data_IF_170883777511
#
_entry.id   IF_170883777511
#
_cell.length_a   1.000
_cell.length_b   1.000
_cell.length_c   1.000
_cell.angle_alpha   90.00
_cell.angle_beta   90.00
_cell.angle_gamma   90.00
#
_symmetry.space_group_name_H-M   'P 1'
#
loop_
_entity.id
_entity.type
_entity.pdbx_description
1 polymer ?
#
# COMPACT_ATOMS: atom_id res chain seq x y z
N UNK A 1 -6.58 -14.53 -1.03
CA UNK A 1 -7.27 -13.78 -2.33
C UNK A 1 -6.07 -12.43 -2.41
N UNK A 2 -6.72 -11.73 -3.17
CA UNK A 2 -6.06 -10.38 -3.66
C UNK A 2 -6.76 -8.88 -4.07
N UNK A 3 -6.92 -7.88 -3.35
CA UNK A 3 -7.31 -6.60 -3.47
C UNK A 3 -6.71 -5.74 -3.97
N UNK A 4 -7.13 -4.83 -4.79
CA UNK A 4 -6.38 -3.53 -5.32
C UNK A 4 -7.06 -2.24 -5.24
N UNK A 5 -6.17 -0.74 -4.87
CA UNK A 5 -6.92 0.23 -5.27
C UNK A 5 -5.98 0.97 -5.25
N UNK A 6 -6.13 1.97 -6.62
CA UNK A 6 -5.68 3.12 -6.73
C UNK A 6 -5.59 4.43 -5.88
N UNK A 7 -5.02 5.30 -5.78
CA UNK A 7 -5.21 6.43 -4.87
C UNK A 7 -4.00 7.66 -5.59
N UNK A 8 -4.91 8.73 -5.47
CA UNK A 8 -4.26 9.96 -6.16
C UNK A 8 -4.11 10.96 -5.66
N UNK A 9 -3.28 11.53 -5.75
CA UNK A 9 -3.13 12.91 -4.97
C UNK A 9 -2.44 14.45 -5.58
N UNK A 10 -2.86 15.30 -5.49
CA UNK A 10 -2.38 16.85 -5.97
C UNK A 10 -1.43 16.97 -5.08
N UNK A 11 0.11 17.25 -5.88
CA UNK A 11 0.96 17.55 -5.24
C UNK A 11 1.17 19.18 -5.46
N UNK A 12 0.16 20.08 -6.49
CA UNK A 12 0.50 21.73 -6.65
C UNK A 12 0.57 22.19 -5.40
N UNK A 13 0.39 21.99 -4.48
CA UNK A 13 1.03 22.76 -3.15
C UNK A 13 2.15 22.92 -2.49
N UNK A 14 3.02 21.68 -3.36
CA UNK A 14 4.11 21.48 -2.68
C UNK A 14 5.21 22.79 -3.64
N UNK A 15 5.97 23.38 -3.54
CA UNK A 15 6.87 24.15 -4.45
C UNK A 15 7.80 23.43 -5.29
N UNK A 16 8.11 24.10 -6.04
CA UNK A 16 9.62 23.15 -6.76
C UNK A 16 10.77 23.04 -6.65
N UNK A 17 10.32 24.32 -5.74
CA UNK A 17 12.15 24.37 -5.08
C UNK A 17 12.54 23.80 -3.31
N UNK A 18 11.12 23.08 -3.16
CA UNK A 18 11.32 22.51 -1.84
C UNK A 18 11.73 21.08 -2.19
N UNK A 19 12.56 20.75 -0.85
CA UNK A 19 13.80 19.37 -1.21
C UNK A 19 12.45 18.50 -0.51
N UNK A 20 12.22 17.21 -0.89
CA UNK A 20 11.49 15.92 0.03
C UNK A 20 12.63 15.38 0.35
N UNK A 21 12.65 15.41 1.39
CA UNK A 21 13.40 14.88 2.72
C UNK A 21 13.15 13.61 2.96
N UNK A 22 11.78 13.54 3.06
CA UNK A 22 11.14 11.85 3.76
C UNK A 22 9.67 12.13 3.15
N UNK A 23 8.69 11.19 2.73
CA UNK A 23 7.41 10.90 2.29
C UNK A 23 6.77 9.89 3.03
N UNK A 24 5.58 9.74 3.67
CA UNK A 24 4.56 8.43 4.38
C UNK A 24 2.91 8.48 3.50
N UNK A 25 3.31 7.13 2.94
CA UNK A 25 1.67 7.07 2.74
C UNK A 25 1.08 6.37 3.68
N UNK A 26 -0.06 6.97 4.78
CA UNK A 26 -0.93 5.88 5.72
C UNK A 26 -1.66 5.53 5.36
N UNK A 27 -2.02 4.06 6.30
CA UNK A 27 -3.27 3.63 5.12
C UNK A 27 -3.37 3.22 6.89
N UNK A 28 -5.06 3.35 7.17
CA UNK A 28 -5.31 2.84 8.18
C UNK A 28 -6.22 1.24 7.39
N UNK A 29 -6.13 0.32 8.24
CA UNK A 29 -6.89 -0.59 8.52
C UNK A 29 -7.82 -1.20 9.70
N UNK A 30 -8.98 -1.58 8.92
CA UNK A 30 -9.73 -2.07 10.01
C UNK A 30 -9.79 -3.85 10.55
N UNK A 31 -10.02 -3.81 11.38
CA UNK A 31 -10.25 -5.21 11.92
C UNK A 31 -10.81 -6.54 11.61
N UNK A 32 -10.41 -7.09 10.64
CA UNK A 32 -11.26 -8.51 10.33
C UNK A 32 -11.58 -9.65 10.87
N UNK A 33 -13.07 -8.81 11.91
CA UNK A 33 -13.38 -9.94 12.71
C UNK A 33 -14.02 -11.03 11.89
N UNK A 34 -13.72 -11.99 11.09
CA UNK A 34 -13.81 -13.05 10.84
C UNK A 34 -13.35 -13.96 10.11
N UNK A 35 -11.94 -14.46 10.60
CA UNK A 35 -11.66 -16.04 9.76
C UNK A 35 -11.21 -16.74 11.10
N UNK A 36 -11.31 -16.72 12.17
CA UNK A 36 -11.07 -18.30 12.76
C UNK A 36 -12.24 -19.43 12.11
N UNK A 37 -11.50 -19.63 11.06
CA UNK A 37 -12.02 -21.16 10.76
C UNK A 37 -11.89 -22.42 11.82
N UNK A 38 -13.05 -22.79 12.42
CA UNK A 38 -13.21 -23.87 13.27
C UNK A 38 -13.24 -25.01 12.92
N UNK A 39 -11.61 -25.40 12.70
CA UNK A 39 -10.92 -26.68 12.13
C UNK A 39 -10.13 -27.17 13.45
N UNK A 40 -10.28 -28.44 14.08
CA UNK A 40 -9.63 -28.46 15.36
C UNK A 40 -8.67 -28.44 15.50
N UNK A 41 -8.11 -29.00 17.25
CA UNK A 41 -6.87 -29.06 17.97
C UNK A 41 -5.65 -28.84 17.65
N UNK A 42 -5.65 -27.77 18.63
CA UNK A 42 -4.80 -28.17 19.41
C UNK A 42 -5.03 -26.96 20.85
N UNK A 43 -4.99 -27.96 22.45
CA UNK A 43 -4.95 -27.19 24.11
C UNK A 43 -3.43 -26.55 23.99
N UNK A 44 -4.07 -24.73 23.91
CA UNK A 44 -3.15 -24.12 24.89
C UNK A 44 -3.85 -22.68 24.33
N UNK A 45 -4.08 -22.28 25.41
CA UNK A 45 -3.99 -20.60 25.47
C UNK A 45 -4.30 -19.93 24.39
N UNK A 46 -6.11 -19.85 24.15
CA UNK A 46 -6.80 -18.94 23.43
C UNK A 46 -5.83 -17.66 23.39
N UNK A 47 -5.40 -17.67 21.82
CA UNK A 47 -5.50 -16.63 20.94
C UNK A 47 -6.47 -17.14 19.94
N UNK A 48 -6.84 -16.01 18.63
CA UNK A 48 -7.69 -16.17 17.90
C UNK A 48 -6.33 -16.25 16.54
N UNK A 49 -6.76 -17.61 15.64
CA UNK A 49 -5.53 -17.92 14.66
C UNK A 49 -5.39 -16.55 13.70
N UNK A 50 -4.81 -15.25 14.11
CA UNK A 50 -4.89 -13.88 13.35
C UNK A 50 -4.17 -14.34 11.88
N UNK A 51 -4.75 -14.02 10.93
CA UNK A 51 -4.70 -14.33 9.38
C UNK A 51 -3.37 -12.77 9.31
N UNK A 52 -2.61 -13.67 8.68
CA UNK A 52 -1.39 -12.51 7.80
C UNK A 52 -1.56 -12.21 6.33
N UNK A 53 -1.53 -10.74 6.37
CA UNK A 53 -2.11 -9.98 5.09
C UNK A 53 -0.41 -9.41 4.74
N UNK A 54 -0.23 -9.21 3.22
CA UNK A 54 1.05 -8.26 2.97
C UNK A 54 0.06 -6.91 2.13
N UNK A 55 0.61 -5.92 2.58
CA UNK A 55 0.32 -4.73 2.21
C UNK A 55 1.93 -4.30 1.18
N UNK A 56 1.68 -4.74 -0.34
CA UNK A 56 2.88 -3.90 -1.32
C UNK A 56 1.82 -2.35 -1.65
N UNK A 57 3.09 -1.72 -1.65
CA UNK A 57 2.61 -0.04 -2.24
C UNK A 57 3.47 0.14 -3.43
N UNK A 58 2.68 0.11 -4.47
CA UNK A 58 3.44 0.11 -5.82
C UNK A 58 3.37 2.33 -6.65
N UNK A 59 4.51 2.96 -7.04
CA UNK A 59 4.16 3.93 -7.96
C UNK A 59 3.55 3.21 -9.10
N UNK A 60 2.93 4.04 -9.60
CA UNK A 60 2.44 4.06 -11.09
C UNK A 60 2.87 4.67 -12.11
N UNK A 61 4.30 4.64 -12.36
CA UNK A 61 5.03 5.28 -13.35
C UNK A 61 4.86 5.26 -14.65
N UNK A 62 3.79 4.65 -15.48
CA UNK A 62 3.55 4.74 -16.78
C UNK A 62 2.08 4.13 -16.76
N UNK A 63 1.86 5.12 -17.99
CA UNK A 63 0.19 4.75 -18.22
C UNK A 63 0.74 3.94 -19.79
N UNK A 64 0.19 2.66 -20.30
CA UNK A 64 0.48 1.79 -21.61
C UNK A 64 -0.16 2.87 -22.43
N UNK A 65 0.95 3.18 -23.16
CA UNK A 65 0.68 3.76 -24.61
C UNK A 65 -0.79 3.47 -25.86
N UNK A 66 -1.93 2.24 -25.29
CA UNK A 66 -2.55 1.80 -26.25
C UNK A 66 -3.90 1.58 -24.93
N UNK A 67 -4.90 1.47 -24.84
CA UNK A 67 -5.71 1.21 -24.46
C UNK A 67 -6.25 -0.49 -24.06
N UNK A 68 -6.02 -0.82 -22.68
CA UNK A 68 -5.91 -2.33 -21.89
C UNK A 68 -4.89 -2.69 -21.88
N UNK A 69 -4.27 -2.24 -21.72
CA UNK A 69 -2.76 -2.71 -21.12
C UNK A 69 -2.52 -2.50 -19.96
N UNK A 70 -1.81 -3.27 -19.12
CA UNK A 70 -1.92 -2.96 -17.36
C UNK A 70 -0.65 -1.37 -17.34
N UNK A 71 -1.00 -0.85 -16.25
CA UNK A 71 -0.22 0.08 -15.68
C UNK A 71 1.44 -0.48 -15.57
N UNK A 72 2.22 0.26 -15.21
CA UNK A 72 3.93 0.19 -15.54
C UNK A 72 3.97 0.05 -13.88
N UNK A 73 4.07 -0.70 -12.74
CA UNK A 73 4.17 -1.06 -11.72
C UNK A 73 5.88 -1.19 -11.00
N UNK A 74 5.84 0.13 -10.07
CA UNK A 74 7.37 -0.36 -8.94
C UNK A 74 7.06 -0.40 -7.84
N UNK A 75 7.87 -1.14 -7.23
CA UNK A 75 7.43 -1.51 -5.58
C UNK A 75 8.17 -0.13 -4.59
N UNK A 76 7.25 -0.20 -3.77
CA UNK A 76 8.05 0.84 -3.10
C UNK A 76 8.38 0.91 -2.05
N UNK A 77 7.12 -0.09 -0.98
CA UNK A 77 7.63 -0.68 -0.05
C UNK A 77 6.56 -1.83 0.07
N UNK A 78 6.56 -2.85 1.05
CA UNK A 78 5.84 -4.32 1.82
C UNK A 78 6.06 -4.52 2.73
N UNK A 79 4.57 -4.51 3.20
CA UNK A 79 4.43 -4.65 4.71
C UNK A 79 3.65 -5.91 5.45
N UNK A 80 4.13 -7.21 5.89
CA UNK A 80 3.19 -7.74 6.67
C UNK A 80 2.53 -7.63 8.02
N UNK A 81 1.38 -7.72 8.14
CA UNK A 81 0.36 -7.11 9.15
C UNK A 81 -0.86 -7.93 9.95
N UNK A 82 -0.95 -8.24 10.77
CA UNK A 82 -2.01 -9.41 11.56
C UNK A 82 -3.47 -8.78 11.41
N UNK A 83 -4.33 -9.54 10.75
CA UNK A 83 -5.19 -8.85 10.12
C UNK A 83 -6.30 -8.74 12.09
N UNK A 84 -6.09 -8.99 12.96
CA UNK A 84 -6.19 -8.99 14.46
C UNK A 84 -6.13 -7.53 15.14
N UNK A 85 -5.71 -6.46 14.34
CA UNK A 85 -5.62 -5.37 14.95
C UNK A 85 -6.09 -3.88 14.12
N UNK A 86 -6.70 -3.20 14.48
CA UNK A 86 -6.68 -1.69 13.43
C UNK A 86 -5.63 -1.01 13.83
N UNK A 87 -5.38 -0.30 13.01
CA UNK A 87 -4.18 0.84 12.96
C UNK A 87 -3.93 1.39 12.18
N UNK A 88 -3.11 2.22 11.87
CA UNK A 88 -2.17 2.91 11.03
C UNK A 88 -1.55 2.16 10.64
N UNK A 89 -1.26 1.83 9.57
CA UNK A 89 0.75 1.90 9.16
C UNK A 89 0.59 2.49 7.90
N UNK A 90 2.39 2.96 7.76
CA UNK A 90 2.99 3.44 7.13
C UNK A 90 4.01 3.40 6.50
N UNK A 91 3.98 4.03 5.30
CA UNK A 91 4.91 3.68 3.98
C UNK A 91 5.78 4.31 3.63
N UNK A 92 6.67 4.06 3.13
CA UNK A 92 8.03 4.99 2.51
C UNK A 92 7.58 5.47 1.09
N UNK A 93 7.18 6.68 0.82
CA UNK A 93 6.67 6.37 -0.29
C UNK A 93 7.83 7.70 -0.77
N UNK A 94 9.18 8.13 -0.50
CA UNK A 94 9.95 9.17 -0.68
C UNK A 94 10.50 8.89 -1.75
N UNK A 95 10.68 7.93 -2.62
CA UNK A 95 11.61 7.86 -3.81
C UNK A 95 10.43 8.60 -4.91
N UNK A 96 9.09 8.15 -5.11
CA UNK A 96 8.25 8.56 -5.96
C UNK A 96 8.05 9.93 -5.69
N UNK A 97 7.72 10.63 -4.61
CA UNK A 97 7.30 11.95 -4.03
C UNK A 97 8.49 12.92 -4.88
N UNK A 98 9.90 12.29 -4.40
CA UNK A 98 10.53 13.35 -4.65
C UNK A 98 10.87 13.25 -6.29
N UNK A 99 10.46 11.97 -7.55
CA UNK A 99 10.65 12.19 -8.47
C UNK A 99 9.23 12.96 -9.10
N UNK A 100 8.13 13.01 -8.35
CA UNK A 100 7.23 13.22 -8.78
C UNK A 100 7.14 15.07 -8.55
N UNK A 101 8.04 15.58 -7.70
CA UNK A 101 7.80 16.96 -7.44
C UNK A 101 9.29 17.61 -8.34
N UNK A 102 10.11 16.87 -8.77
CA UNK A 102 11.38 17.55 -9.21
C UNK A 102 11.43 17.95 -10.49
N UNK A 103 10.13 18.31 -11.05
CA UNK A 103 9.63 18.89 -12.53
C UNK A 103 9.99 18.34 -13.60
N UNK A 104 10.41 17.03 -13.50
CA UNK A 104 10.03 15.95 -15.05
C UNK A 104 9.50 14.99 -14.33
N UNK A 105 8.89 14.59 -13.42
CA UNK A 105 8.55 13.42 -13.02
C UNK A 105 7.23 13.50 -13.27
N UNK A 106 6.12 12.94 -13.91
CA UNK A 106 4.82 12.37 -13.93
C UNK A 106 4.38 11.51 -12.32
N UNK A 107 3.14 12.63 -12.08
CA UNK A 107 2.42 11.96 -10.77
C UNK A 107 1.39 11.18 -11.25
N UNK A 108 1.19 9.60 -11.75
CA UNK A 108 0.18 8.87 -11.60
C UNK A 108 -0.47 7.85 -10.70
N UNK A 109 0.44 8.76 -9.41
CA UNK A 109 -0.47 8.00 -8.23
C UNK A 109 0.36 6.82 -7.74
N UNK A 110 -0.46 5.95 -7.05
CA UNK A 110 0.31 4.49 -6.15
C UNK A 110 -1.15 3.72 -6.53
N UNK A 111 -0.27 2.65 -6.31
CA UNK A 111 -1.32 1.28 -6.42
C UNK A 111 -1.07 0.85 -5.48
N UNK A 112 -1.92 0.41 -4.09
CA UNK A 112 -2.09 -0.65 -3.33
C UNK A 112 -2.47 -1.95 -3.06
N UNK A 113 -2.03 -3.21 -3.03
CA UNK A 113 -2.71 -3.99 -3.30
C UNK A 113 -2.47 -5.10 -1.60
N UNK A 114 -3.38 -5.76 -1.52
CA UNK A 114 -3.03 -6.53 0.32
C UNK A 114 -3.49 -7.86 -0.32
N UNK A 115 -2.76 -8.54 -0.16
CA UNK A 115 -2.93 -10.40 -0.25
C UNK A 115 -2.83 -10.50 1.33
N UNK A 116 -4.23 -11.45 1.04
CA UNK A 116 -4.75 -11.87 1.66
C UNK A 116 -4.90 -13.78 1.35
N UNK A 117 -5.13 -14.15 2.69
CA UNK A 117 -5.83 -16.30 2.20
C UNK A 117 -6.95 -15.57 1.59
#
# INVERSE_FOLDING_TARGET
GKTTQQFYFNLTSIPNEELITSAELRIYRDQVMGSASPTESSISDSTPASGLHRINIYEIFGVPATQGKEPLLRLLDTRMVQDSLSRWESFDVSPAISHWTSGNGHNHGFLVEVIHP
#
